data_IF_844168976561
#
_entry.id   IF_844168976561
#
_cell.length_a   1.000
_cell.length_b   1.000
_cell.length_c   1.000
_cell.angle_alpha   90.00
_cell.angle_beta   90.00
_cell.angle_gamma   90.00
#
_symmetry.space_group_name_H-M   'P 1'
#
loop_
_entity.id
_entity.type
_entity.pdbx_description
1 polymer ?
#
# COMPACT_ATOMS: atom_id res chain seq x y z
N UNK A 1 -5.54 -5.58 -18.38
CA UNK A 1 -4.40 -5.35 -17.93
C UNK A 1 -3.24 -4.49 -18.97
N UNK A 2 -3.57 -3.15 -18.42
CA UNK A 2 -2.70 -1.68 -19.54
C UNK A 2 -1.54 -2.18 -18.75
N UNK A 3 -0.34 -2.13 -19.27
CA UNK A 3 1.13 -1.95 -18.98
C UNK A 3 1.04 -0.65 -18.44
N UNK A 4 1.90 -0.83 -16.43
CA UNK A 4 2.55 0.72 -16.04
C UNK A 4 3.13 1.53 -17.18
N UNK A 5 2.57 2.63 -17.37
CA UNK A 5 2.83 4.03 -18.04
C UNK A 5 4.53 4.40 -16.96
N UNK A 6 5.64 3.82 -17.61
CA UNK A 6 7.16 4.02 -17.33
C UNK A 6 7.41 5.11 -17.01
N UNK A 7 7.04 6.13 -16.99
CA UNK A 7 7.31 7.81 -16.39
C UNK A 7 8.03 7.44 -15.32
N UNK A 8 7.59 6.66 -14.19
CA UNK A 8 8.16 6.67 -13.19
C UNK A 8 8.95 5.42 -12.93
N UNK A 9 10.12 5.44 -13.55
CA UNK A 9 11.06 3.83 -13.21
C UNK A 9 11.71 4.30 -12.04
N UNK A 10 10.81 3.15 -11.15
CA UNK A 10 10.66 3.06 -9.72
C UNK A 10 12.51 2.06 -9.52
N UNK A 11 13.50 3.00 -8.81
CA UNK A 11 14.82 2.09 -8.69
C UNK A 11 14.41 1.18 -8.38
N UNK A 12 15.08 -0.29 -8.87
CA UNK A 12 15.14 -2.06 -8.31
C UNK A 12 14.63 -2.24 -7.15
N UNK A 13 14.68 -1.37 -5.96
CA UNK A 13 13.95 -1.90 -4.90
C UNK A 13 12.85 -1.27 -4.36
N UNK A 14 11.54 -0.13 -5.29
CA UNK A 14 10.86 0.35 -4.91
C UNK A 14 9.38 -0.04 -4.28
N UNK A 15 9.47 -1.60 -4.83
CA UNK A 15 7.98 -2.22 -3.90
C UNK A 15 8.04 -2.27 -2.46
N UNK A 16 9.26 -2.32 -1.92
CA UNK A 16 9.70 -2.94 -0.71
C UNK A 16 9.34 -1.46 0.36
N UNK A 17 8.36 -1.29 1.13
CA UNK A 17 8.28 0.04 1.94
C UNK A 17 9.60 0.77 3.18
N UNK A 18 10.00 1.71 3.12
CA UNK A 18 10.84 1.76 3.79
C UNK A 18 11.86 1.14 5.02
N UNK A 19 10.13 1.35 5.48
CA UNK A 19 9.65 0.96 7.29
C UNK A 19 9.96 -0.68 7.45
N UNK A 20 10.41 -1.60 6.52
CA UNK A 20 10.93 -2.92 6.08
C UNK A 20 12.01 -3.32 4.58
N UNK A 21 12.46 -2.30 4.80
CA UNK A 21 13.17 -2.52 3.46
C UNK A 21 15.20 -2.98 3.98
N UNK A 22 14.89 -3.49 5.28
CA UNK A 22 16.37 -3.75 5.73
C UNK A 22 15.68 -5.05 6.77
N UNK A 23 15.02 -4.99 7.44
CA UNK A 23 14.31 -5.75 8.61
C UNK A 23 12.55 -6.31 8.06
N UNK A 24 12.10 -7.84 8.29
CA UNK A 24 10.66 -8.18 7.75
C UNK A 24 10.21 -8.75 9.17
N UNK A 25 9.08 -8.64 8.81
CA UNK A 25 7.94 -9.46 10.00
C UNK A 25 8.09 -10.82 10.06
N UNK A 26 8.55 -11.30 8.71
CA UNK A 26 8.80 -12.85 8.77
C UNK A 26 9.60 -13.30 8.11
N UNK A 27 10.63 -12.77 7.68
CA UNK A 27 12.09 -13.26 7.40
C UNK A 27 12.26 -13.09 5.81
N UNK A 28 11.33 -12.36 5.38
CA UNK A 28 11.87 -11.88 3.51
C UNK A 28 10.88 -10.67 3.38
N UNK A 29 11.57 -9.71 3.16
CA UNK A 29 11.26 -8.17 2.87
C UNK A 29 10.10 -8.19 1.55
N UNK A 30 11.09 -8.99 0.51
CA UNK A 30 10.26 -9.22 -0.58
C UNK A 30 9.08 -9.70 -0.76
N UNK A 31 8.62 -10.73 -0.22
CA UNK A 31 7.78 -11.90 0.26
C UNK A 31 6.82 -11.02 1.09
N UNK A 32 7.07 -10.41 1.95
CA UNK A 32 6.02 -9.50 2.79
C UNK A 32 5.71 -8.34 2.15
N UNK A 33 6.66 -7.16 0.86
CA UNK A 33 6.38 -6.77 0.03
C UNK A 33 5.31 -7.15 -0.92
N UNK A 34 5.46 -8.15 -1.53
CA UNK A 34 4.68 -8.88 -2.27
C UNK A 34 3.17 -8.98 -1.91
N UNK A 35 2.93 -9.52 -0.45
CA UNK A 35 1.45 -9.65 0.04
C UNK A 35 0.98 -8.38 0.41
N UNK A 36 1.64 -7.06 0.60
CA UNK A 36 1.08 -5.96 0.42
C UNK A 36 0.76 -5.50 -0.80
N UNK A 37 1.07 -5.53 -1.80
CA UNK A 37 0.86 -5.26 -3.25
C UNK A 37 0.25 -6.34 -3.75
N UNK A 38 -0.15 -7.21 -3.16
CA UNK A 38 -1.60 -8.21 -3.91
C UNK A 38 -2.65 -7.11 -2.71
N UNK A 39 -2.58 -6.94 -1.86
CA UNK A 39 -3.86 -6.37 -0.98
C UNK A 39 -4.30 -4.82 -1.63
N UNK A 40 -2.86 -4.07 -2.06
CA UNK A 40 -3.38 -2.77 -3.19
C UNK A 40 -4.16 -2.97 -4.33
N UNK A 41 -3.66 -3.98 -4.93
CA UNK A 41 -4.26 -4.31 -6.14
C UNK A 41 -5.75 -4.67 -5.99
N UNK A 42 -5.62 -5.88 -5.19
CA UNK A 42 -6.96 -6.50 -4.84
C UNK A 42 -8.04 -5.29 -4.79
N UNK A 43 -7.95 -4.51 -3.68
CA UNK A 43 -8.73 -3.39 -3.12
C UNK A 43 -9.07 -2.72 -4.39
N UNK A 44 -8.01 -2.17 -5.56
CA UNK A 44 -8.28 -1.54 -6.46
C UNK A 44 -9.50 -2.42 -7.38
N UNK A 45 -8.88 -3.45 -7.50
CA UNK A 45 -9.76 -4.26 -8.54
C UNK A 45 -11.18 -4.36 -7.78
N UNK A 46 -11.37 -4.72 -6.61
CA UNK A 46 -12.74 -4.84 -6.03
C UNK A 46 -13.63 -3.45 -5.79
N UNK A 47 -12.64 -2.51 -6.12
CA UNK A 47 -13.71 -1.10 -5.71
C UNK A 47 -14.67 -0.66 -7.11
N UNK A 48 -14.07 -1.01 -8.53
CA UNK A 48 -13.78 -0.56 -9.52
C UNK A 48 -15.29 0.37 -9.97
N UNK A 49 -15.89 1.26 -9.38
CA UNK A 49 -17.42 1.72 -10.03
C UNK A 49 -17.20 2.50 -11.20
N UNK A 50 -16.17 2.72 -12.23
CA UNK A 50 -16.01 3.24 -13.73
C UNK A 50 -15.64 2.47 -14.53
N UNK A 51 -15.00 1.24 -14.35
CA UNK A 51 -14.46 0.11 -14.81
C UNK A 51 -13.74 0.88 -15.86
N UNK A 52 -12.52 1.90 -15.28
CA UNK A 52 -11.69 2.41 -15.75
C UNK A 52 -9.97 2.77 -14.93
N UNK A 53 -9.70 1.64 -14.52
CA UNK A 53 -8.78 1.15 -13.56
C UNK A 53 -8.44 2.46 -12.44
N UNK A 54 -9.85 2.79 -11.38
CA UNK A 54 -9.61 3.51 -10.59
C UNK A 54 -8.75 4.97 -10.98
N UNK A 55 -9.23 5.63 -11.80
CA UNK A 55 -8.40 6.41 -12.20
C UNK A 55 -9.28 8.15 -11.97
N UNK A 56 -8.21 8.67 -10.66
CA UNK A 56 -8.98 10.12 -10.17
C UNK A 56 -7.82 10.97 -10.86
N UNK A 57 -8.81 11.71 -11.61
CA UNK A 57 -8.02 13.11 -12.37
C UNK A 57 -8.27 13.66 -12.88
N UNK A 58 -8.01 14.89 -13.71
CA UNK A 58 -8.09 15.66 -15.30
C UNK A 58 -7.29 14.79 -16.35
N UNK A 59 -7.13 15.49 -17.83
CA UNK A 59 -6.85 14.97 -18.98
C UNK A 59 -5.35 15.02 -18.73
N UNK A 60 -4.70 15.78 -17.41
CA UNK A 60 -3.41 15.96 -17.53
C UNK A 60 -2.52 15.34 -16.11
N UNK A 61 -3.60 14.52 -15.28
CA UNK A 61 -2.80 14.02 -13.91
C UNK A 61 -3.85 12.82 -13.62
N UNK A 62 -3.67 11.93 -13.78
CA UNK A 62 -4.59 10.54 -13.41
C UNK A 62 -3.65 9.71 -12.42
N UNK A 63 -4.09 9.49 -11.10
CA UNK A 63 -3.62 8.85 -9.71
C UNK A 63 -4.61 7.48 -9.82
N UNK A 64 -4.08 6.08 -9.20
CA UNK A 64 -5.25 4.61 -9.12
C UNK A 64 -5.60 5.36 -7.48
N UNK A 65 -6.55 4.97 -6.82
CA UNK A 65 -7.10 5.56 -5.95
C UNK A 65 -6.67 5.20 -4.54
N UNK A 66 -6.02 3.68 -4.95
CA UNK A 66 -5.52 3.04 -3.52
C UNK A 66 -4.12 3.72 -3.53
N UNK A 67 -3.22 4.59 -4.55
CA UNK A 67 -2.27 5.28 -4.10
C UNK A 67 -2.49 6.46 -3.39
N UNK A 68 -4.33 6.94 -3.54
CA UNK A 68 -4.42 8.45 -2.48
C UNK A 68 -3.80 8.11 -0.85
N UNK A 69 -3.54 7.08 -0.76
CA UNK A 69 -3.20 6.25 0.93
C UNK A 69 -1.69 6.56 1.35
N UNK A 70 -1.09 6.96 -0.55
CA UNK A 70 0.13 7.16 -0.63
C UNK A 70 0.94 7.94 -1.02
N UNK A 71 0.81 9.47 -0.32
CA UNK A 71 1.15 10.99 -1.06
C UNK A 71 2.30 10.85 -1.02
N UNK A 72 3.06 12.24 -2.07
CA UNK A 72 4.49 12.21 -2.19
C UNK A 72 4.91 12.58 -0.45
N UNK A 73 5.86 11.38 -0.11
CA UNK A 73 6.62 12.04 0.61
C UNK A 73 5.43 11.78 2.24
N UNK A 74 4.51 10.30 2.20
CA UNK A 74 3.29 9.84 3.07
C UNK A 74 4.20 9.73 4.02
N UNK A 75 3.73 9.81 5.51
CA UNK A 75 4.17 9.88 6.78
C UNK A 75 3.93 7.93 7.07
N UNK A 76 4.44 7.39 7.90
CA UNK A 76 4.08 5.93 7.96
C UNK A 76 2.11 5.77 8.23
N UNK A 77 2.07 6.96 8.93
CA UNK A 77 0.41 6.76 9.61
C UNK A 77 -0.46 7.23 8.29
N UNK A 78 0.21 7.86 7.60
CA UNK A 78 -0.96 8.33 6.54
C UNK A 78 -0.68 6.88 5.20
N UNK A 79 0.50 6.08 5.17
CA UNK A 79 0.53 5.00 4.30
C UNK A 79 -0.42 4.05 4.85
N UNK A 80 0.34 3.40 6.32
CA UNK A 80 -0.09 2.14 6.79
C UNK A 80 -0.91 2.52 8.19
N UNK A 81 -1.64 3.65 8.73
CA UNK A 81 -2.68 3.83 9.66
C UNK A 81 -1.88 3.95 10.27
N UNK A 82 -2.80 4.85 11.50
CA UNK A 82 -2.37 4.92 12.78
C UNK A 82 -1.35 3.77 13.90
N UNK A 83 -2.15 2.74 13.77
CA UNK A 83 -1.52 1.76 14.69
C UNK A 83 -0.16 0.89 14.12
N UNK A 84 0.42 1.19 13.37
CA UNK A 84 1.80 1.12 12.85
C UNK A 84 2.71 0.19 14.44
N UNK A 85 2.58 -0.86 14.46
CA UNK A 85 3.78 -1.30 15.65
C UNK A 85 5.08 -1.87 15.23
N UNK A 86 5.89 -2.28 15.95
CA UNK A 86 7.19 -3.05 15.86
C UNK A 86 7.51 -4.03 16.55
N UNK A 87 8.46 -4.93 15.85
CA UNK A 87 8.98 -6.04 16.40
C UNK A 87 10.06 -5.72 17.27
N UNK A 88 10.40 -6.66 18.07
CA UNK A 88 11.92 -6.68 18.66
C UNK A 88 12.85 -6.92 17.70
N UNK A 89 12.91 -7.15 16.40
CA UNK A 89 13.91 -7.04 15.44
C UNK A 89 13.53 -5.59 15.16
N UNK A 90 12.85 -4.74 14.72
CA UNK A 90 12.53 -3.27 14.60
C UNK A 90 11.54 -3.34 13.04
N UNK A 91 10.93 -4.47 12.91
CA UNK A 91 10.44 -4.89 11.88
C UNK A 91 8.88 -4.47 12.08
N UNK A 92 8.19 -3.00 11.18
CA UNK A 92 7.76 -2.76 11.37
C UNK A 92 5.87 -4.20 10.54
N UNK A 93 4.56 -3.70 11.56
CA UNK A 93 3.49 -4.54 11.34
C UNK A 93 1.89 -3.38 11.60
N UNK A 94 1.06 -4.04 10.69
CA UNK A 94 -0.19 -3.30 11.82
C UNK A 94 -1.65 -4.27 10.99
N UNK A 95 -0.92 -5.70 10.61
CA UNK A 95 -2.35 -6.73 10.38
C UNK A 95 -1.69 -7.75 11.10
N UNK A 96 -2.20 -8.72 12.00
CA UNK A 96 -1.99 -10.26 12.47
C UNK A 96 -3.20 -10.86 11.98
N UNK A 97 -2.36 -12.13 11.29
CA UNK A 97 -3.24 -12.65 10.86
C UNK A 97 -2.68 -14.17 10.99
N UNK A 98 -3.37 -15.05 12.18
CA UNK A 98 -3.20 -15.91 13.20
C UNK A 98 -2.01 -15.46 14.02
N UNK A 99 -0.36 -16.25 13.72
CA UNK A 99 0.70 -15.72 14.28
C UNK A 99 1.67 -14.65 13.62
N UNK A 100 1.02 -14.59 12.12
CA UNK A 100 1.81 -13.99 11.02
C UNK A 100 1.08 -13.06 10.93
N UNK A 101 2.28 -11.67 11.43
CA UNK A 101 2.23 -10.32 11.04
C UNK A 101 2.84 -9.78 9.75
N UNK A 102 1.81 -8.57 9.15
CA UNK A 102 2.01 -7.80 8.10
C UNK A 102 1.99 -6.64 8.24
N UNK A 103 2.58 -6.04 7.08
CA UNK A 103 2.67 -4.35 6.90
C UNK A 103 1.92 -4.43 5.51
N UNK A 104 0.38 -3.79 5.78
CA UNK A 104 -0.28 -3.92 4.79
C UNK A 104 -0.80 -2.26 4.48
N UNK A 105 -0.85 -1.66 3.81
CA UNK A 105 -1.16 -0.50 3.12
C UNK A 105 -2.52 -0.24 3.92
N UNK A 106 -2.89 1.26 4.06
CA UNK A 106 -4.40 1.82 4.21
C UNK A 106 -5.24 1.85 3.13
N UNK A 107 -6.46 1.74 3.06
CA UNK A 107 -7.46 2.05 1.82
C UNK A 107 -7.96 3.05 1.60
N UNK A 108 -8.34 3.83 1.30
CA UNK A 108 -8.98 5.03 1.01
C UNK A 108 -11.16 4.18 0.94
N UNK A 109 -11.13 5.29 2.13
CA UNK A 109 -12.91 4.78 2.58
C UNK A 109 -13.18 6.69 1.62
N UNK A 110 -14.19 6.33 0.63
CA UNK A 110 -15.25 7.07 0.03
C UNK A 110 -15.93 7.64 0.90
N UNK A 111 -16.64 7.29 2.02
CA UNK A 111 -17.63 7.21 3.16
C UNK A 111 -17.29 8.33 4.11
N UNK A 112 -16.15 7.88 4.75
CA UNK A 112 -15.06 8.68 6.06
C UNK A 112 -14.32 9.98 5.38
N UNK A 113 -14.09 9.88 4.04
CA UNK A 113 -12.98 10.66 3.37
C UNK A 113 -11.87 10.27 3.80
N UNK A 114 -10.89 9.24 4.53
CA UNK A 114 -9.99 8.70 5.08
C UNK A 114 -9.24 8.12 4.58
N UNK A 115 -8.34 7.50 4.76
CA UNK A 115 -7.34 6.48 4.61
C UNK A 115 -7.72 5.29 5.71
N UNK A 116 -8.19 4.17 5.82
CA UNK A 116 -8.55 3.65 6.99
C UNK A 116 -8.10 1.87 7.00
N UNK A 117 -7.89 0.77 8.23
CA UNK A 117 -7.26 -0.16 7.81
C UNK A 117 -8.54 -0.66 7.25
N UNK A 118 -8.64 -2.08 6.51
CA UNK A 118 -9.58 -2.41 6.35
C UNK A 118 -10.16 -3.26 7.58
N UNK A 119 -11.58 -3.52 7.92
CA UNK A 119 -12.08 -3.93 8.98
C UNK A 119 -12.33 -5.27 8.79
#
# INVERSE_FOLDING_TARGET
MQHHSLTHTPPSTSCIPELNRNVSPNGDPALDATVNMIAHELVELMTDPHNDAWRVGNSTTSEEISEWCMPPNATPEEWFGPNVQKLDSGASWNLQVNDTKWLIQSVWNPVAKKCVMSS
#
